data_IF_640919068121
#
_entry.id   IF_640919068121
#
_cell.length_a   1.000
_cell.length_b   1.000
_cell.length_c   1.000
_cell.angle_alpha   90.00
_cell.angle_beta   90.00
_cell.angle_gamma   90.00
#
_symmetry.space_group_name_H-M   'P 1'
#
loop_
_entity.id
_entity.type
_entity.pdbx_description
1 polymer ?
#
# COMPACT_ATOMS: atom_id res chain seq x y z
N UNK A 1 -13.78 -11.83 -12.09
CA UNK A 1 -15.11 -10.51 -12.62
C UNK A 1 -15.05 -9.75 -11.04
N UNK A 2 -14.75 -8.52 -11.37
CA UNK A 2 -14.61 -7.41 -10.37
C UNK A 2 -15.66 -7.19 -9.94
N UNK A 3 -16.20 -6.92 -8.53
CA UNK A 3 -17.33 -6.25 -8.05
C UNK A 3 -17.22 -4.56 -8.01
N UNK A 4 -17.94 -3.68 -8.38
CA UNK A 4 -17.54 -2.86 -8.69
C UNK A 4 -18.18 -1.54 -7.80
N UNK A 5 -18.78 -1.83 -6.35
CA UNK A 5 -19.81 -1.39 -5.90
C UNK A 5 -19.87 -2.49 -4.54
N UNK A 6 -19.65 -1.64 -3.13
CA UNK A 6 -19.84 -2.55 -1.90
C UNK A 6 -21.09 -3.06 -1.81
N UNK A 7 -21.18 -4.81 -1.90
CA UNK A 7 -22.74 -5.55 -2.31
C UNK A 7 -22.85 -5.27 -0.29
N UNK A 8 -24.12 -4.49 0.15
CA UNK A 8 -24.97 -4.70 1.00
C UNK A 8 -26.17 -5.04 1.85
N UNK A 9 -26.42 -4.82 2.63
CA UNK A 9 -27.88 -5.55 3.18
C UNK A 9 -27.98 -6.69 2.20
N UNK A 10 -29.39 -7.20 1.46
CA UNK A 10 -29.96 -8.27 1.07
C UNK A 10 -28.64 -8.71 -0.41
N UNK A 11 -28.12 -7.68 -1.09
CA UNK A 11 -26.98 -7.76 -1.65
C UNK A 11 -26.33 -8.70 -1.22
N UNK A 12 -25.65 -8.29 0.02
CA UNK A 12 -24.48 -8.93 0.79
C UNK A 12 -24.94 -10.15 1.33
N UNK A 13 -26.26 -10.29 1.82
CA UNK A 13 -26.86 -12.31 1.98
C UNK A 13 -26.98 -12.85 0.57
N UNK A 14 -27.86 -12.29 -0.23
CA UNK A 14 -27.55 -13.22 -1.50
C UNK A 14 -25.98 -13.60 -1.81
N UNK A 15 -25.09 -12.84 -1.88
CA UNK A 15 -23.79 -12.97 -2.36
C UNK A 15 -22.95 -14.15 -1.54
N UNK A 16 -23.52 -14.35 0.08
CA UNK A 16 -23.04 -15.29 1.36
C UNK A 16 -24.00 -16.35 0.96
N UNK A 17 -25.50 -16.57 0.31
CA UNK A 17 -25.73 -17.41 -0.19
C UNK A 17 -25.01 -18.21 -0.99
N UNK A 18 -24.89 -17.40 -2.00
CA UNK A 18 -24.06 -18.54 -3.45
C UNK A 18 -23.00 -18.84 -2.92
N UNK A 19 -22.00 -17.85 -2.10
CA UNK A 19 -20.56 -18.39 -1.78
C UNK A 19 -20.89 -19.58 -0.73
N UNK A 20 -21.44 -19.35 0.19
CA UNK A 20 -21.62 -20.71 0.53
C UNK A 20 -22.07 -22.49 -0.04
N UNK A 21 -22.57 -22.09 -0.85
CA UNK A 21 -23.23 -22.86 -1.74
C UNK A 21 -21.88 -23.36 -2.90
N UNK A 22 -21.26 -22.63 -2.76
CA UNK A 22 -20.36 -22.75 -4.14
C UNK A 22 -18.57 -23.44 -3.60
N UNK A 23 -18.72 -23.17 -2.63
CA UNK A 23 -16.99 -22.89 -1.79
C UNK A 23 -16.89 -23.98 -0.26
N UNK A 24 -15.85 -24.89 -0.36
CA UNK A 24 -15.68 -25.76 1.21
C UNK A 24 -15.34 -24.53 2.21
N UNK A 25 -14.44 -23.63 2.00
CA UNK A 25 -14.20 -23.27 2.95
C UNK A 25 -14.21 -20.93 2.71
N UNK A 26 -13.93 -20.81 3.59
CA UNK A 26 -13.66 -19.10 3.99
C UNK A 26 -12.33 -18.37 4.76
N UNK A 27 -11.69 -17.50 4.77
CA UNK A 27 -10.88 -17.31 5.19
C UNK A 27 -11.91 -16.03 5.85
N UNK A 28 -10.61 -15.30 7.21
CA UNK A 28 -10.80 -14.11 7.87
C UNK A 28 -9.45 -13.48 8.41
N UNK A 29 -8.87 -12.59 8.43
CA UNK A 29 -7.60 -12.08 8.98
C UNK A 29 -7.25 -11.42 9.73
N UNK A 30 -6.40 -11.48 10.34
CA UNK A 30 -6.30 -10.44 12.05
C UNK A 30 -5.06 -10.13 11.68
N UNK A 31 -4.47 -8.96 11.90
CA UNK A 31 -2.82 -8.33 11.01
C UNK A 31 -2.98 -7.79 12.37
N UNK A 32 -1.72 -8.11 12.83
CA UNK A 32 -0.79 -8.13 13.90
C UNK A 32 -0.09 -6.71 14.58
N UNK A 33 -0.48 -5.53 13.26
CA UNK A 33 0.39 -4.45 13.34
C UNK A 33 -0.49 -3.37 13.07
N UNK A 34 -1.96 -3.80 13.22
CA UNK A 34 -2.79 -2.86 13.50
C UNK A 34 -2.50 -1.57 14.22
N UNK A 35 -2.51 -0.47 14.15
CA UNK A 35 -1.71 0.87 15.02
C UNK A 35 -1.47 0.31 16.22
N UNK A 36 -0.81 0.38 17.47
CA UNK A 36 -0.44 0.63 18.61
C UNK A 36 -1.51 1.45 19.41
N UNK A 37 -2.86 0.29 20.24
CA UNK A 37 -4.23 0.80 20.37
C UNK A 37 -5.56 0.24 19.70
N UNK A 38 -5.33 -0.42 18.88
CA UNK A 38 -6.04 -1.37 18.10
C UNK A 38 -6.55 -2.72 19.08
N UNK A 39 -7.31 -2.53 20.32
CA UNK A 39 -7.51 -3.86 21.41
C UNK A 39 -8.85 -4.63 20.31
N UNK A 40 -8.46 -5.49 20.19
CA UNK A 40 -9.80 -6.56 19.48
C UNK A 40 -10.98 -5.85 19.86
N UNK A 41 -12.18 -5.12 19.38
CA UNK A 41 -13.01 -5.30 19.63
C UNK A 41 -13.86 -6.24 19.94
N UNK A 42 -15.15 -5.83 21.25
CA UNK A 42 -15.68 -7.46 21.79
C UNK A 42 -16.53 -7.76 20.65
N UNK A 43 -17.12 -7.36 19.39
CA UNK A 43 -17.70 -7.79 18.52
C UNK A 43 -16.87 -8.79 17.71
N UNK A 44 -15.63 -8.32 17.22
CA UNK A 44 -14.31 -8.89 16.74
C UNK A 44 -14.13 -10.43 17.59
N UNK A 45 -14.03 -10.29 19.21
CA UNK A 45 -13.40 -11.55 19.62
C UNK A 45 -14.67 -12.23 19.79
N UNK A 46 -16.55 -11.79 20.14
CA UNK A 46 -17.74 -12.62 19.51
C UNK A 46 -17.84 -13.20 18.25
N UNK A 47 -17.41 -12.57 17.08
CA UNK A 47 -16.81 -13.51 16.05
C UNK A 47 -16.00 -14.60 16.54
N UNK A 48 -15.30 -14.47 16.41
CA UNK A 48 -13.88 -15.21 16.74
C UNK A 48 -14.69 -16.70 17.27
N UNK A 49 -15.03 -16.41 18.60
CA UNK A 49 -16.07 -17.07 19.70
C UNK A 49 -16.81 -17.59 18.65
N UNK A 50 -17.86 -17.17 18.13
CA UNK A 50 -18.84 -17.90 17.78
C UNK A 50 -18.50 -18.48 16.26
N UNK A 51 -17.53 -18.66 15.61
CA UNK A 51 -16.81 -18.84 14.21
C UNK A 51 -15.78 -20.89 14.97
N UNK A 52 -15.59 -20.14 16.47
CA UNK A 52 -14.83 -21.31 16.79
C UNK A 52 -14.64 -22.84 16.23
N UNK A 53 -16.25 -23.22 16.16
CA UNK A 53 -16.16 -24.64 15.74
C UNK A 53 -16.34 -25.28 14.59
N UNK A 54 -16.19 -24.26 13.23
CA UNK A 54 -16.42 -24.19 12.51
C UNK A 54 -14.55 -24.05 11.74
N UNK A 55 -13.75 -23.71 12.42
CA UNK A 55 -12.09 -23.83 12.01
C UNK A 55 -11.36 -24.71 11.96
N UNK A 56 -11.07 -24.49 11.14
CA UNK A 56 -10.06 -25.68 10.27
C UNK A 56 -9.12 -25.41 10.91
N UNK A 57 -8.27 -24.40 10.51
CA UNK A 57 -6.48 -24.05 11.05
C UNK A 57 -6.35 -22.47 11.37
N UNK A 58 -5.73 -22.48 11.60
CA UNK A 58 -5.13 -20.71 11.71
C UNK A 58 -3.52 -20.66 11.61
N UNK A 59 -2.46 -20.02 10.81
CA UNK A 59 -1.54 -19.40 10.16
C UNK A 59 -0.78 -18.32 10.07
N UNK A 60 0.03 -18.17 10.84
CA UNK A 60 0.82 -17.36 10.37
C UNK A 60 1.44 -16.55 9.16
N UNK A 61 1.11 -15.99 8.50
CA UNK A 61 1.16 -16.11 6.95
C UNK A 61 1.27 -14.28 6.60
N UNK A 62 2.26 -13.79 5.47
CA UNK A 62 2.53 -12.60 4.91
C UNK A 62 1.63 -12.55 3.43
N UNK A 63 0.95 -13.55 3.36
CA UNK A 63 0.28 -13.76 1.58
C UNK A 63 -1.18 -14.26 2.20
N UNK A 64 -2.20 -13.83 1.78
CA UNK A 64 -3.28 -14.01 1.69
C UNK A 64 -3.87 -13.73 0.33
N UNK A 65 -5.31 -14.41 -0.23
CA UNK A 65 -5.91 -14.17 -1.54
C UNK A 65 -6.21 -12.48 -1.38
N UNK A 66 -5.74 -11.95 -2.44
CA UNK A 66 -5.57 -10.15 -2.55
C UNK A 66 -4.84 -9.67 -1.73
N UNK A 67 -4.24 -10.02 -0.85
CA UNK A 67 -2.77 -9.59 -0.31
C UNK A 67 -1.83 -9.53 0.18
N UNK A 68 -0.49 -9.05 -0.14
CA UNK A 68 0.78 -9.86 0.10
C UNK A 68 1.62 -8.40 1.12
N UNK A 69 1.48 -8.77 2.91
CA UNK A 69 2.58 -8.07 3.80
C UNK A 69 4.06 -7.59 2.83
N UNK A 70 4.48 -6.83 3.09
CA UNK A 70 5.56 -6.60 2.73
C UNK A 70 6.72 -7.86 3.93
N UNK A 71 7.49 -8.61 4.09
CA UNK A 71 8.33 -9.59 4.36
C UNK A 71 9.41 -8.91 5.10
N UNK A 72 10.04 -7.14 5.16
CA UNK A 72 11.34 -7.09 5.15
C UNK A 72 11.08 -5.31 6.49
N UNK A 73 11.97 -4.69 7.10
CA UNK A 73 11.77 -3.74 8.07
C UNK A 73 11.45 -2.75 7.30
N UNK A 74 10.61 -1.92 7.88
CA UNK A 74 9.85 -0.56 7.70
C UNK A 74 11.08 0.35 7.96
N UNK A 75 11.09 1.78 7.33
CA UNK A 75 11.97 2.71 7.25
C UNK A 75 11.96 2.63 9.02
N UNK A 76 11.92 2.56 9.61
CA UNK A 76 11.99 2.46 10.91
C UNK A 76 12.33 1.48 12.14
N UNK A 77 12.71 0.75 11.41
CA UNK A 77 13.73 -0.46 11.53
C UNK A 77 12.49 -1.87 12.01
N UNK A 78 11.16 -0.99 12.01
CA UNK A 78 10.19 -2.00 12.62
C UNK A 78 10.00 -3.54 11.71
N UNK A 79 10.48 -4.65 12.58
CA UNK A 79 9.78 -5.66 11.47
C UNK A 79 8.77 -5.99 11.29
N UNK A 80 7.97 -6.62 10.23
CA UNK A 80 6.61 -6.62 9.56
C UNK A 80 6.30 -8.19 10.60
N UNK A 81 5.16 -8.08 11.24
CA UNK A 81 4.68 -9.47 11.52
C UNK A 81 3.99 -10.01 10.74
N UNK A 82 3.93 -11.35 10.74
CA UNK A 82 3.00 -11.89 10.00
C UNK A 82 1.21 -11.76 10.05
N UNK A 83 0.52 -11.97 9.60
CA UNK A 83 -1.11 -12.12 10.25
C UNK A 83 -1.48 -13.20 10.51
N UNK A 84 -2.44 -13.11 11.40
CA UNK A 84 -2.77 -14.00 11.55
C UNK A 84 -4.45 -14.58 10.84
N UNK A 85 -4.05 -15.77 9.69
CA UNK A 85 -4.98 -15.95 8.70
C UNK A 85 -5.80 -17.12 9.09
N UNK A 86 -6.90 -16.93 9.78
CA UNK A 86 -8.13 -18.08 9.85
C UNK A 86 -8.91 -18.69 8.87
N UNK A 87 -8.76 -19.87 9.05
CA UNK A 87 -9.28 -20.93 7.79
C UNK A 87 -10.86 -21.44 8.50
N UNK A 88 -11.92 -21.68 8.47
CA UNK A 88 -13.03 -21.95 8.17
C UNK A 88 -13.99 -23.03 7.18
N UNK A 89 -14.93 -23.43 7.62
CA UNK A 89 -15.76 -24.47 6.85
C UNK A 89 -17.07 -23.58 6.55
N UNK A 90 -17.67 -23.69 5.55
CA UNK A 90 -18.68 -23.39 5.18
C UNK A 90 -19.40 -24.27 5.41
N UNK A 91 -20.07 -23.40 6.57
CA UNK A 91 -21.69 -24.47 7.24
C UNK A 91 -22.66 -23.17 7.43
N UNK A 92 -24.16 -23.90 7.28
CA UNK A 92 -24.94 -22.57 7.84
C UNK A 92 -24.66 -22.15 9.08
N UNK A 93 -24.50 -22.50 10.02
CA UNK A 93 -23.98 -21.84 11.38
C UNK A 93 -23.16 -21.15 11.24
N UNK A 94 -21.57 -21.07 10.47
CA UNK A 94 -20.85 -20.14 10.70
C UNK A 94 -21.50 -18.83 9.62
N UNK A 95 -22.58 -19.24 8.23
CA UNK A 95 -23.12 -18.14 7.31
C UNK A 95 -23.64 -17.20 8.66
N UNK A 96 -24.19 -17.89 9.51
CA UNK A 96 -25.53 -17.14 10.38
C UNK A 96 -24.66 -16.33 11.35
N UNK A 97 -23.08 -16.32 11.42
CA UNK A 97 -22.63 -15.64 12.49
C UNK A 97 -21.90 -14.58 11.50
N UNK A 98 -21.37 -14.61 10.32
CA UNK A 98 -21.22 -13.62 9.46
C UNK A 98 -22.29 -12.79 9.11
N UNK A 99 -23.50 -13.01 8.85
CA UNK A 99 -24.81 -12.34 8.56
C UNK A 99 -24.67 -11.24 10.05
N UNK A 100 -24.77 -11.92 11.42
CA UNK A 100 -25.31 -11.47 12.33
C UNK A 100 -24.08 -10.17 12.76
N UNK A 101 -22.99 -10.49 12.03
CA UNK A 101 -21.89 -9.64 12.50
C UNK A 101 -21.71 -8.12 11.53
N UNK A 102 -22.09 -8.29 10.39
CA UNK A 102 -22.11 -7.58 8.92
C UNK A 102 -23.12 -7.50 8.15
N UNK A 103 -23.07 -6.37 7.71
CA UNK A 103 -23.93 -6.29 6.40
C UNK A 103 -23.89 -5.54 5.42
N UNK A 104 -22.13 -5.76 5.01
CA UNK A 104 -21.50 -5.66 3.33
C UNK A 104 -19.89 -6.22 3.83
N UNK A 105 -19.57 -6.32 2.41
CA UNK A 105 -18.57 -7.31 2.19
C UNK A 105 -17.25 -6.52 2.60
N UNK A 106 -17.50 -4.92 2.37
CA UNK A 106 -15.92 -4.21 2.91
C UNK A 106 -16.32 -4.16 4.64
N UNK A 107 -17.58 -3.61 5.25
CA UNK A 107 -17.73 -4.03 6.88
C UNK A 107 -16.38 -5.30 7.46
N UNK A 108 -15.33 -6.17 6.60
CA UNK A 108 -14.86 -6.64 7.19
C UNK A 108 -13.76 -6.07 7.48
N UNK A 109 -13.51 -4.90 8.43
CA UNK A 109 -12.29 -4.52 8.55
C UNK A 109 -12.02 -4.55 10.09
N UNK A 110 -10.97 -4.10 10.33
CA UNK A 110 -10.41 -4.27 11.89
C UNK A 110 -9.99 -2.65 12.46
N UNK A 111 -10.72 -1.95 13.55
CA UNK A 111 -10.54 -3.28 14.65
C UNK A 111 -12.28 -3.51 15.45
N UNK A 112 -12.78 -3.60 14.48
CA UNK A 112 -14.06 -3.70 14.77
C UNK A 112 -14.50 -5.20 14.10
N UNK A 113 -14.17 -5.30 12.80
CA UNK A 113 -14.02 -6.98 12.34
C UNK A 113 -12.85 -7.48 11.98
N UNK A 114 -12.61 -9.12 11.49
CA UNK A 114 -11.99 -9.22 10.98
C UNK A 114 -11.65 -8.54 9.78
N UNK A 115 -10.54 -8.77 8.98
CA UNK A 115 -10.24 -8.03 7.78
C UNK A 115 -10.98 -9.08 7.11
N UNK A 116 -11.00 -8.91 5.29
CA UNK A 116 -10.80 -9.39 4.40
C UNK A 116 -11.46 -10.71 3.78
N UNK A 117 -12.33 -10.92 4.28
CA UNK A 117 -13.75 -11.92 4.19
C UNK A 117 -13.61 -12.37 2.26
N UNK A 118 -12.91 -14.11 2.41
CA UNK A 118 -12.52 -14.26 1.32
C UNK A 118 -12.62 -15.57 1.13
N UNK A 119 -13.17 -16.66 -0.34
CA UNK A 119 -13.98 -17.43 -0.21
C UNK A 119 -13.04 -18.65 -0.91
N UNK A 120 -12.49 -19.98 -0.73
CA UNK A 120 -12.05 -20.93 -1.51
C UNK A 120 -12.84 -22.07 -1.85
N UNK A 121 -12.67 -22.40 -3.02
CA UNK A 121 -13.17 -22.85 -4.25
C UNK A 121 -12.39 -24.61 -4.45
N UNK A 122 -12.26 -25.94 -4.41
CA UNK A 122 -11.52 -26.48 -4.67
C UNK A 122 -9.48 -26.17 -4.32
N UNK A 123 -9.60 -25.62 -3.31
CA UNK A 123 -8.45 -25.26 -2.98
C UNK A 123 -7.69 -23.68 -3.43
N UNK A 124 -8.67 -23.40 -4.63
CA UNK A 124 -8.31 -21.96 -4.91
C UNK A 124 -9.08 -21.11 -4.40
N UNK A 125 -8.46 -19.53 -4.35
CA UNK A 125 -9.24 -18.59 -4.37
C UNK A 125 -10.32 -18.42 -5.26
N UNK A 126 -11.95 -17.91 -4.39
CA UNK A 126 -13.19 -18.28 -5.32
C UNK A 126 -13.37 -16.41 -5.43
N UNK A 127 -13.99 -15.91 -4.37
CA UNK A 127 -14.21 -14.55 -3.92
C UNK A 127 -13.06 -14.00 -3.30
N UNK A 128 -12.38 -13.14 -3.63
CA UNK A 128 -11.53 -12.50 -3.25
C UNK A 128 -11.85 -10.71 -2.42
N UNK A 129 -11.59 -10.32 -1.70
CA UNK A 129 -12.38 -9.00 -0.98
C UNK A 129 -10.88 -9.24 -0.24
N UNK A 130 -10.36 -7.50 -0.29
CA UNK A 130 -9.14 -6.43 0.39
C UNK A 130 -9.87 -5.68 0.68
N UNK A 131 -10.48 -5.79 2.00
CA UNK A 131 -11.75 -4.28 2.43
C UNK A 131 -10.93 -3.32 2.66
N UNK A 132 -10.31 -3.29 3.03
CA UNK A 132 -9.40 -1.79 3.95
C UNK A 132 -8.91 -0.99 2.30
N UNK A 133 -9.04 -2.18 0.71
CA UNK A 133 -8.92 -1.26 -0.18
C UNK A 133 -10.12 -1.25 -1.07
N UNK A 134 -11.15 -1.48 -0.51
CA UNK A 134 -12.85 -1.31 -1.42
C UNK A 134 -12.89 -2.09 -2.17
N UNK A 135 -12.19 -3.55 -2.35
CA UNK A 135 -11.90 -4.32 -3.28
C UNK A 135 -12.24 -5.37 -3.31
N UNK A 136 -13.00 -5.98 -4.63
CA UNK A 136 -13.14 -7.47 -4.48
C UNK A 136 -13.49 -8.12 -5.85
N UNK A 137 -13.47 -8.86 -6.16
CA UNK A 137 -13.59 -9.86 -7.21
C UNK A 137 -13.62 -11.24 -7.17
N UNK A 138 -14.09 -12.17 -8.16
CA UNK A 138 -14.22 -13.42 -7.94
C UNK A 138 -13.25 -13.81 -9.31
N UNK A 139 -12.37 -15.31 -8.89
CA UNK A 139 -11.82 -15.61 -9.51
C UNK A 139 -12.24 -16.87 -9.95
N UNK A 140 -12.92 -16.66 -11.37
CA UNK A 140 -13.30 -17.84 -12.07
C UNK A 140 -13.81 -17.59 -13.81
N UNK A 141 -13.30 -18.31 -14.77
CA UNK A 141 -14.11 -18.39 -16.07
C UNK A 141 -15.12 -19.44 -16.07
N UNK A 142 -15.61 -19.71 -15.28
CA UNK A 142 -16.55 -20.74 -15.68
C UNK A 142 -18.08 -20.06 -15.69
N UNK A 143 -18.60 -20.00 -17.22
CA UNK A 143 -20.09 -19.94 -17.24
C UNK A 143 -21.24 -19.75 -16.43
N UNK A 144 -21.44 -21.24 -16.08
CA UNK A 144 -21.92 -21.45 -15.52
C UNK A 144 -22.32 -20.53 -13.92
N UNK A 145 -20.82 -20.38 -13.39
CA UNK A 145 -20.85 -19.71 -12.20
C UNK A 145 -20.83 -18.05 -12.57
N UNK A 146 -20.31 -17.99 -13.51
CA UNK A 146 -20.57 -16.48 -14.29
C UNK A 146 -21.89 -16.30 -13.97
N UNK A 147 -22.74 -17.38 -14.76
CA UNK A 147 -24.07 -16.63 -14.71
C UNK A 147 -24.72 -16.59 -13.75
N UNK A 148 -24.70 -17.49 -11.99
CA UNK A 148 -24.75 -17.38 -10.95
C UNK A 148 -24.56 -15.91 -10.69
N UNK A 149 -23.37 -15.60 -10.41
CA UNK A 149 -22.88 -14.00 -10.18
C UNK A 149 -23.49 -13.03 -10.63
N UNK A 150 -23.51 -13.31 -12.04
CA UNK A 150 -24.88 -12.00 -12.19
C UNK A 150 -26.14 -12.40 -11.83
N UNK A 151 -26.87 -13.68 -11.39
CA UNK A 151 -28.38 -13.34 -11.14
C UNK A 151 -28.52 -13.19 -9.86
N UNK A 152 -27.78 -12.66 -8.91
CA UNK A 152 -27.85 -11.99 -7.58
C UNK A 152 -27.99 -10.46 -8.53
N UNK A 153 -29.29 -10.47 -7.94
CA UNK A 153 -29.82 -8.71 -7.66
C UNK A 153 -28.80 -7.60 -7.72
N UNK A 154 -28.52 -6.52 -8.09
CA UNK A 154 -27.91 -5.60 -7.35
C UNK A 154 -26.42 -5.95 -7.25
N UNK A 155 -26.21 -6.51 -7.38
CA UNK A 155 -24.69 -6.86 -7.52
C UNK A 155 -24.05 -6.05 -8.90
N UNK A 156 -23.34 -5.43 -8.60
CA UNK A 156 -22.61 -4.74 -9.23
C UNK A 156 -21.32 -5.76 -10.04
N UNK A 157 -20.93 -5.85 -10.94
CA UNK A 157 -19.83 -6.68 -11.84
C UNK A 157 -19.39 -6.25 -13.14
N UNK A 158 -18.43 -6.32 -13.34
CA UNK A 158 -17.43 -5.82 -14.24
C UNK A 158 -16.77 -7.01 -14.89
N UNK A 159 -16.59 -7.87 -16.26
CA UNK A 159 -15.46 -9.11 -16.40
C UNK A 159 -14.35 -8.22 -16.54
N UNK A 160 -13.29 -8.57 -16.56
CA UNK A 160 -11.74 -8.07 -17.40
C UNK A 160 -11.79 -7.43 -18.46
N UNK A 161 -12.55 -7.89 -19.33
CA UNK A 161 -12.74 -7.21 -20.58
C UNK A 161 -13.18 -6.23 -20.77
N UNK A 162 -14.52 -6.42 -19.93
CA UNK A 162 -15.44 -5.25 -20.04
C UNK A 162 -14.87 -3.72 -19.28
N UNK A 163 -13.73 -4.32 -18.59
CA UNK A 163 -12.86 -2.97 -17.64
C UNK A 163 -12.16 -2.45 -18.73
N UNK A 164 -11.43 -3.42 -19.55
CA UNK A 164 -10.74 -2.97 -20.33
C UNK A 164 -11.05 -2.14 -21.92
N UNK A 165 -12.35 -2.58 -22.32
CA UNK A 165 -12.78 -2.04 -22.73
C UNK A 165 -13.70 -0.89 -23.00
N UNK A 166 -14.14 -0.41 -21.42
CA UNK A 166 -14.69 0.79 -20.41
C UNK A 166 -13.73 1.14 -20.05
N UNK A 167 -12.63 1.13 -19.95
CA UNK A 167 -11.39 1.91 -19.04
C UNK A 167 -11.91 3.44 -20.01
N UNK A 168 -12.12 4.50 -19.44
CA UNK A 168 -12.65 5.61 -19.51
C UNK A 168 -11.04 5.90 -20.44
N UNK A 169 -10.54 6.23 -21.46
CA UNK A 169 -9.71 7.24 -22.37
C UNK A 169 -9.99 8.25 -21.18
N UNK A 170 -8.67 8.39 -20.23
CA UNK A 170 -8.90 9.36 -18.87
C UNK A 170 -8.87 10.85 -20.04
N UNK A 171 -10.31 11.23 -20.05
CA UNK A 171 -10.02 12.27 -20.22
C UNK A 171 -10.47 13.06 -19.15
N UNK A 172 -9.66 13.89 -18.49
CA UNK A 172 -9.41 14.20 -17.10
C UNK A 172 -10.78 15.40 -17.51
N UNK A 173 -11.49 15.03 -17.00
CA UNK A 173 -12.62 16.32 -17.07
C UNK A 173 -13.02 17.04 -15.71
N UNK A 174 -11.81 18.53 -15.82
CA UNK A 174 -12.37 19.74 -14.97
C UNK A 174 -12.54 18.96 -13.57
N UNK A 175 -10.80 18.84 -12.98
CA UNK A 175 -10.41 19.14 -11.71
C UNK A 175 -10.71 20.27 -11.30
N UNK A 176 -11.16 20.53 -9.70
CA UNK A 176 -12.01 21.59 -9.41
C UNK A 176 -11.05 22.74 -8.95
N UNK A 177 -9.38 22.39 -9.30
CA UNK A 177 -8.73 23.23 -9.24
C UNK A 177 -7.90 23.49 -10.86
N UNK A 178 -8.15 24.67 -11.35
CA UNK A 178 -8.14 24.93 -12.86
C UNK A 178 -6.29 25.34 -13.12
N UNK A 179 -5.82 23.79 -13.33
CA UNK A 179 -4.17 23.28 -13.01
C UNK A 179 -4.04 23.22 -14.20
N UNK A 180 -4.17 24.30 -15.59
CA UNK A 180 -3.60 24.07 -16.64
C UNK A 180 -1.89 23.40 -16.51
N UNK A 181 -2.04 22.37 -17.81
CA UNK A 181 -0.99 21.92 -17.78
C UNK A 181 0.20 22.70 -18.19
N UNK A 182 1.12 22.72 -17.59
CA UNK A 182 2.40 23.46 -18.04
C UNK A 182 3.13 23.47 -19.32
N UNK A 183 3.27 22.25 -19.59
CA UNK A 183 3.20 22.14 -21.32
C UNK A 183 2.44 22.42 -21.89
N UNK A 184 1.46 21.81 -21.87
CA UNK A 184 0.24 22.32 -23.00
C UNK A 184 -0.11 23.87 -22.87
N UNK A 185 0.02 24.82 -22.10
CA UNK A 185 -0.45 26.12 -21.81
C UNK A 185 0.99 27.02 -21.67
N UNK A 186 2.04 26.78 -21.23
CA UNK A 186 2.85 27.20 -20.51
C UNK A 186 4.37 27.86 -21.62
N UNK A 187 3.70 27.85 -22.95
CA UNK A 187 5.47 27.63 -23.88
C UNK A 187 6.67 27.01 -23.09
N UNK A 188 6.57 25.81 -22.27
CA UNK A 188 7.89 25.45 -21.46
C UNK A 188 8.47 24.63 -22.16
N UNK A 189 9.91 24.52 -23.01
CA UNK A 189 10.54 23.40 -23.63
C UNK A 189 11.31 23.19 -22.63
N UNK A 190 12.16 21.46 -23.06
CA UNK A 190 13.42 21.48 -22.07
C UNK A 190 14.26 22.54 -21.72
N UNK A 191 14.87 21.93 -20.60
CA UNK A 191 15.64 22.96 -19.62
C UNK A 191 14.98 24.18 -18.53
N UNK A 192 14.02 24.73 -19.33
CA UNK A 192 13.10 25.75 -18.42
C UNK A 192 12.63 24.78 -16.93
N UNK A 193 12.93 25.78 -16.37
CA UNK A 193 12.04 25.63 -14.87
C UNK A 193 10.77 25.38 -14.63
N UNK A 194 10.32 24.10 -14.20
CA UNK A 194 8.89 24.69 -14.28
C UNK A 194 8.10 25.55 -13.35
N UNK A 195 7.30 26.38 -12.77
CA UNK A 195 6.82 26.58 -11.48
C UNK A 195 7.10 25.71 -10.18
N UNK A 196 6.60 25.89 -9.44
CA UNK A 196 6.66 25.62 -7.94
C UNK A 196 4.77 24.54 -7.88
N UNK A 197 3.99 24.75 -8.62
CA UNK A 197 2.77 24.44 -8.47
C UNK A 197 2.09 23.75 -9.91
N UNK A 198 3.51 23.92 -11.07
CA UNK A 198 2.80 23.03 -12.29
C UNK A 198 2.45 21.56 -11.76
N UNK A 199 1.76 21.64 -13.07
CA UNK A 199 0.65 20.17 -12.98
C UNK A 199 1.39 19.76 -14.66
N UNK A 200 1.15 18.38 -14.92
CA UNK A 200 1.62 17.86 -16.27
C UNK A 200 0.45 17.25 -16.08
N UNK A 201 -0.25 17.13 -17.86
CA UNK A 201 -1.63 16.40 -18.23
C UNK A 201 -0.80 14.62 -18.75
N UNK A 202 -1.56 13.64 -18.75
CA UNK A 202 -0.86 12.73 -19.37
C UNK A 202 -0.59 12.63 -20.57
N UNK A 203 -1.32 13.23 -21.33
CA UNK A 203 -1.21 13.51 -22.80
C UNK A 203 0.75 14.03 -22.81
N UNK A 204 1.10 14.88 -21.85
CA UNK A 204 2.22 15.64 -21.98
C UNK A 204 3.58 14.48 -21.27
N UNK A 205 3.09 14.20 -20.52
CA UNK A 205 3.76 13.05 -19.94
C UNK A 205 4.19 12.01 -21.02
N UNK A 206 3.33 11.35 -21.82
CA UNK A 206 3.07 10.51 -22.85
C UNK A 206 4.29 10.92 -24.10
N UNK A 207 4.28 12.15 -24.16
CA UNK A 207 4.95 13.09 -24.82
C UNK A 207 6.48 12.78 -24.71
N UNK A 208 6.89 12.22 -24.09
CA UNK A 208 8.33 12.03 -23.17
C UNK A 208 8.95 13.66 -22.24
N UNK A 209 8.49 14.54 -22.33
CA UNK A 209 8.60 15.55 -21.24
C UNK A 209 8.61 14.95 -19.78
N UNK A 210 9.28 15.33 -18.56
CA UNK A 210 9.42 14.87 -16.87
C UNK A 210 9.72 16.66 -16.68
N UNK A 211 9.55 16.40 -15.48
CA UNK A 211 9.27 17.55 -14.74
C UNK A 211 10.53 16.94 -13.43
N UNK A 212 12.19 17.67 -12.74
CA UNK A 212 13.15 17.16 -12.09
C UNK A 212 12.50 17.22 -10.73
N UNK A 213 12.81 16.17 -9.92
CA UNK A 213 12.37 16.14 -8.65
C UNK A 213 12.92 16.95 -7.82
N UNK A 214 13.80 17.70 -8.21
CA UNK A 214 15.05 18.75 -7.66
C UNK A 214 15.13 19.89 -8.10
N UNK A 215 15.30 20.05 -9.26
CA UNK A 215 15.39 21.19 -9.61
C UNK A 215 14.72 22.09 -10.32
N UNK A 216 13.58 21.76 -10.40
CA UNK A 216 11.99 21.82 -11.26
C UNK A 216 12.52 21.71 -12.46
N UNK A 217 13.74 21.27 -13.66
CA UNK A 217 14.05 21.76 -14.70
C UNK A 217 13.10 20.50 -15.47
N UNK A 218 12.80 21.22 -16.77
CA UNK A 218 12.04 20.27 -17.83
C UNK A 218 12.56 19.54 -18.67
N UNK A 219 12.90 18.11 -18.83
CA UNK A 219 13.66 17.19 -18.93
C UNK A 219 13.08 15.89 -20.26
N UNK A 220 13.80 15.89 -21.12
CA UNK A 220 13.29 14.24 -22.12
C UNK A 220 13.94 13.36 -21.08
N UNK A 221 12.97 11.95 -20.71
CA UNK A 221 13.77 11.07 -19.35
C UNK A 221 14.34 9.95 -20.58
N UNK A 222 14.24 10.14 -21.63
CA UNK A 222 14.53 8.99 -22.82
C UNK A 222 16.12 9.48 -23.27
N UNK A 223 16.68 11.03 -23.01
CA UNK A 223 17.97 11.10 -23.03
C UNK A 223 19.02 11.02 -22.06
N UNK A 224 18.19 10.64 -20.70
CA UNK A 224 19.05 10.40 -19.33
C UNK A 224 19.94 9.16 -19.71
N UNK A 225 21.29 9.10 -19.70
CA UNK A 225 21.99 7.49 -19.58
C UNK A 225 21.59 6.96 -18.02
N UNK A 226 20.93 5.83 -17.93
CA UNK A 226 20.81 5.23 -16.83
C UNK A 226 22.05 4.88 -16.02
N UNK A 227 23.40 5.18 -16.56
CA UNK A 227 24.12 4.67 -15.41
C UNK A 227 24.52 6.05 -14.85
N UNK A 228 23.74 7.58 -15.25
CA UNK A 228 23.96 8.65 -14.40
C UNK A 228 22.92 8.60 -13.14
N UNK A 229 22.03 7.58 -13.42
CA UNK A 229 20.81 7.59 -11.93
C UNK A 229 21.36 6.63 -11.04
N UNK A 230 22.60 6.12 -10.93
CA UNK A 230 23.39 5.22 -9.92
C UNK A 230 23.82 5.39 -9.03
N UNK A 231 23.38 5.57 -7.72
CA UNK A 231 24.75 5.93 -6.56
C UNK A 231 26.11 4.95 -6.80
N UNK A 232 27.13 5.64 -6.51
CA UNK A 232 28.65 5.58 -6.51
C UNK A 232 28.42 5.04 -5.14
N UNK A 233 28.37 5.85 -4.24
CA UNK A 233 29.12 5.96 -2.92
C UNK A 233 27.44 6.28 -2.15
N UNK A 234 27.16 4.73 -1.56
CA UNK A 234 26.39 4.99 -0.44
C UNK A 234 26.43 5.50 0.94
N UNK A 235 25.41 6.07 1.66
CA UNK A 235 25.74 6.49 2.83
C UNK A 235 25.11 5.10 3.55
N UNK A 236 26.08 5.21 5.27
CA UNK A 236 25.71 4.48 5.97
C UNK A 236 25.56 5.41 7.13
N UNK A 237 24.99 4.40 8.01
CA UNK A 237 24.93 5.30 9.59
C UNK A 237 24.69 4.17 10.31
N UNK A 238 25.83 3.49 11.27
CA UNK A 238 25.12 2.34 12.24
C UNK A 238 24.72 3.11 13.91
N UNK A 239 23.90 2.68 14.32
CA UNK A 239 23.31 2.84 15.61
C UNK A 239 22.89 1.21 16.23
N UNK A 240 23.82 0.55 17.25
CA UNK A 240 23.60 -0.96 17.39
C UNK A 240 23.66 -1.14 16.19
N UNK A 241 23.05 -2.40 16.06
CA UNK A 241 22.52 -3.23 14.92
C UNK A 241 22.48 -3.32 13.66
N UNK A 242 21.72 -1.63 13.62
CA UNK A 242 21.02 -1.13 12.41
C UNK A 242 21.71 0.07 12.06
N UNK A 243 21.97 -0.46 10.46
CA UNK A 243 22.09 1.02 9.60
C UNK A 243 21.21 1.80 9.62
N UNK A 244 20.66 2.99 9.53
CA UNK A 244 19.45 3.82 9.22
C UNK A 244 19.14 4.26 8.15
N UNK A 245 20.44 4.12 7.02
CA UNK A 245 20.43 4.48 6.06
C UNK A 245 20.43 3.44 4.96
N UNK A 246 20.22 2.45 4.96
CA UNK A 246 19.89 0.72 4.83
C UNK A 246 18.58 1.15 4.07
N UNK A 247 17.34 1.41 4.49
CA UNK A 247 16.46 1.06 3.45
C UNK A 247 16.32 2.18 2.26
N UNK A 248 16.81 3.62 2.89
CA UNK A 248 17.04 4.34 1.60
C UNK A 248 18.50 3.96 0.57
N UNK A 249 19.36 3.41 0.99
CA UNK A 249 20.24 2.58 -0.19
C UNK A 249 19.44 1.91 -0.98
N UNK A 250 18.55 0.76 -0.37
CA UNK A 250 17.80 -0.02 -1.41
C UNK A 250 16.89 0.78 -2.35
N UNK A 251 16.18 1.76 -1.68
CA UNK A 251 15.15 2.07 -2.75
C UNK A 251 15.44 2.75 -3.83
N UNK A 252 16.98 3.45 -3.56
CA UNK A 252 17.83 4.02 -4.65
C UNK A 252 18.41 3.33 -5.66
N UNK A 253 18.69 1.83 -5.51
CA UNK A 253 19.15 0.79 -5.85
C UNK A 253 18.67 0.52 -7.56
N UNK A 254 17.23 0.33 -7.12
CA UNK A 254 16.12 0.51 -8.00
C UNK A 254 15.55 1.18 -8.88
N UNK A 255 15.57 2.76 -8.33
CA UNK A 255 14.99 3.70 -8.95
C UNK A 255 15.35 4.41 -10.20
N UNK A 256 13.64 4.51 -10.68
CA UNK A 256 13.82 5.05 -12.41
C UNK A 256 13.44 6.05 -12.18
N UNK A 257 13.31 7.14 -12.93
CA UNK A 257 13.09 8.50 -13.14
C UNK A 257 13.02 9.12 -12.58
N UNK A 258 12.20 10.75 -12.87
CA UNK A 258 12.22 11.56 -12.14
C UNK A 258 13.43 12.76 -12.00
N UNK A 259 14.35 12.62 -12.75
CA UNK A 259 15.36 13.17 -12.12
C UNK A 259 16.26 13.33 -13.32
N UNK A 260 16.60 14.78 -13.60
CA UNK A 260 17.07 15.09 -14.96
C UNK A 260 18.96 15.18 -15.24
N UNK A 261 19.57 14.50 -13.67
CA UNK A 261 20.72 14.46 -14.24
C UNK A 261 21.95 13.99 -13.24
N UNK A 262 22.67 12.75 -13.00
CA UNK A 262 23.58 12.54 -11.95
C UNK A 262 23.39 13.81 -11.19
N UNK A 263 23.80 15.08 -11.00
CA UNK A 263 23.57 15.74 -9.79
C UNK A 263 22.06 16.28 -9.50
N UNK A 264 21.45 15.94 -10.15
CA UNK A 264 20.20 15.55 -9.20
C UNK A 264 19.71 14.80 -8.82
N UNK A 265 20.42 13.49 -9.25
CA UNK A 265 20.33 12.36 -8.75
C UNK A 265 21.20 12.11 -7.42
N UNK A 266 22.36 12.68 -7.35
CA UNK A 266 22.91 12.86 -5.79
C UNK A 266 22.60 13.54 -4.94
N UNK A 267 21.87 14.58 -5.53
CA UNK A 267 21.34 15.37 -4.47
C UNK A 267 19.86 14.81 -3.89
N UNK A 268 19.10 14.36 -4.44
CA UNK A 268 17.40 13.49 -3.76
C UNK A 268 18.23 12.68 -3.11
N UNK A 269 19.26 12.24 -3.57
CA UNK A 269 19.70 10.55 -2.45
C UNK A 269 19.67 11.36 -1.16
N UNK A 270 20.87 12.56 -1.27
CA UNK A 270 20.82 13.03 0.17
C UNK A 270 20.35 13.63 0.82
N UNK A 271 19.29 14.72 0.52
CA UNK A 271 18.47 14.98 1.13
C UNK A 271 17.00 14.10 0.96
N UNK A 272 17.09 12.82 0.76
CA UNK A 272 16.30 11.52 1.32
C UNK A 272 16.75 10.63 3.03
N UNK A 273 18.37 10.91 3.01
CA UNK A 273 19.06 10.78 3.67
C UNK A 273 18.83 11.64 5.22
N UNK A 274 19.06 12.57 5.05
CA UNK A 274 18.96 14.02 5.94
C UNK A 274 17.62 13.73 6.19
N UNK A 275 17.20 13.61 5.57
CA UNK A 275 15.09 13.27 6.03
C UNK A 275 14.94 12.64 7.03
N UNK A 276 15.47 11.55 6.14
CA UNK A 276 15.31 10.06 7.09
C UNK A 276 15.93 10.09 8.51
N UNK A 277 17.10 10.62 8.67
CA UNK A 277 18.03 10.89 9.87
C UNK A 277 16.97 12.28 10.86
N UNK A 278 16.51 13.32 10.06
CA UNK A 278 16.04 13.81 11.02
C UNK A 278 14.57 13.00 11.25
N UNK A 279 13.91 12.51 10.87
CA UNK A 279 12.79 11.81 11.38
C UNK A 279 13.06 11.08 13.04
N UNK A 280 14.23 10.34 12.85
CA UNK A 280 15.02 9.51 14.08
C UNK A 280 14.92 10.15 14.79
N UNK A 281 15.60 11.55 14.61
CA UNK A 281 15.50 12.44 16.10
C UNK A 281 14.13 13.54 16.17
N UNK A 282 12.86 13.93 15.34
CA UNK A 282 12.04 14.15 16.03
C UNK A 282 11.33 12.89 16.45
N UNK A 283 11.19 11.42 16.10
CA UNK A 283 10.85 10.95 16.63
C UNK A 283 11.01 10.19 18.25
N UNK A 284 12.64 10.15 18.16
CA UNK A 284 13.27 10.21 19.37
C UNK A 284 13.26 11.29 20.89
N UNK A 285 12.75 12.64 20.21
CA UNK A 285 12.60 13.43 20.98
C UNK A 285 11.60 14.04 21.33
N UNK A 286 10.22 13.29 20.55
CA UNK A 286 8.81 12.69 20.86
C UNK A 286 8.68 12.37 22.11
N UNK A 287 7.65 12.75 23.17
CA UNK A 287 7.53 11.80 24.47
C UNK A 287 6.34 10.74 24.51
N UNK A 288 6.02 10.33 23.10
CA UNK A 288 4.86 9.56 22.94
C UNK A 288 5.89 8.02 23.14
N UNK A 289 5.31 7.41 23.93
CA UNK A 289 5.87 5.78 24.31
C UNK A 289 5.80 4.96 22.68
N UNK A 290 7.17 4.32 21.81
CA UNK A 290 6.96 3.82 20.54
C UNK A 290 7.76 2.36 20.67
N UNK A 291 6.76 1.36 20.06
CA UNK A 291 7.67 0.14 20.03
C UNK A 291 8.76 -0.15 19.30
N UNK A 292 9.31 1.24 18.52
CA UNK A 292 10.65 0.90 18.09
C UNK A 292 11.56 0.73 18.86
N UNK A 293 12.34 -0.19 18.85
CA UNK A 293 13.97 -0.47 19.57
C UNK A 293 14.58 0.60 19.53
N UNK A 294 15.03 0.70 17.90
CA UNK A 294 15.79 1.80 17.90
C UNK A 294 15.63 3.23 18.15
N UNK A 295 14.01 3.06 18.00
CA UNK A 295 14.32 4.67 18.34
C UNK A 295 14.41 4.98 20.00
N UNK A 296 13.94 4.32 20.40
CA UNK A 296 13.92 3.84 22.15
C UNK A 296 15.81 3.89 22.37
N UNK A 297 16.37 3.25 21.36
CA UNK A 297 18.09 3.22 21.76
C UNK A 297 18.66 4.72 21.37
N UNK A 298 18.29 5.32 20.49
CA UNK A 298 18.34 6.84 20.08
C UNK A 298 18.03 8.04 20.89
N UNK A 299 16.77 7.50 21.45
CA UNK A 299 15.92 8.43 22.93
C UNK A 299 16.94 8.33 23.82
N UNK A 300 17.58 7.30 24.71
CA UNK A 300 18.04 7.06 25.76
C UNK A 300 19.69 7.62 25.79
N UNK A 301 19.90 7.42 24.62
CA UNK A 301 21.53 7.64 24.74
C UNK A 301 21.87 8.96 23.69
N UNK A 302 22.24 9.53 24.28
CA UNK A 302 22.41 11.38 24.09
C UNK A 302 23.99 11.16 22.90
N UNK A 303 24.75 10.11 23.24
CA UNK A 303 25.71 9.81 22.12
C UNK A 303 25.34 9.60 20.69
N UNK A 304 24.26 8.42 21.03
CA UNK A 304 23.39 8.41 19.22
C UNK A 304 22.87 9.36 18.74
N UNK A 305 22.35 10.24 19.57
CA UNK A 305 22.08 11.63 19.12
C UNK A 305 22.79 12.62 18.52
N UNK A 306 23.71 12.66 19.12
CA UNK A 306 24.94 13.95 18.81
C UNK A 306 25.32 13.02 17.53
N UNK A 307 25.94 11.29 17.25
CA UNK A 307 26.21 10.86 16.33
C UNK A 307 25.44 11.11 14.74
N UNK A 308 24.00 10.98 14.91
CA UNK A 308 22.80 11.13 14.43
C UNK A 308 22.98 12.54 13.51
N UNK A 309 23.10 13.76 14.70
CA UNK A 309 23.27 14.99 14.57
C UNK A 309 24.08 14.83 13.42
N UNK A 310 25.56 14.83 13.77
CA UNK A 310 26.70 15.08 13.24
C UNK A 310 26.74 14.48 11.53
N UNK A 311 25.83 13.31 11.65
CA UNK A 311 25.95 12.44 9.87
C UNK A 311 24.65 13.15 9.31
N UNK A 312 23.92 14.03 9.77
CA UNK A 312 22.93 15.28 9.19
C UNK A 312 24.02 15.94 8.53
N UNK A 313 24.71 16.70 9.35
CA UNK A 313 25.22 18.11 8.89
C UNK A 313 26.86 17.81 8.15
N UNK A 314 27.52 16.12 8.27
CA UNK A 314 27.89 16.34 6.90
C UNK A 314 27.22 15.53 6.02
N UNK A 315 26.39 15.13 5.70
CA UNK A 315 25.62 14.78 4.59
C UNK A 315 24.93 16.45 4.39
N UNK A 316 24.68 17.56 5.18
CA UNK A 316 24.40 18.91 4.33
C UNK A 316 25.66 19.45 3.99
N UNK A 317 26.74 19.16 4.58
CA UNK A 317 27.81 19.68 4.05
C UNK A 317 28.66 18.92 2.49
N UNK A 318 28.15 17.82 2.29
CA UNK A 318 28.07 17.04 0.53
C UNK A 318 27.41 17.31 0.13
N UNK A 319 26.31 17.85 0.42
CA UNK A 319 25.11 18.62 -0.56
C UNK A 319 25.53 19.52 -1.35
N UNK A 320 26.60 20.54 -0.33
CA UNK A 320 26.83 21.51 -0.76
C UNK A 320 27.41 21.76 -1.89
N UNK A 321 28.41 20.47 -2.17
CA UNK A 321 29.31 20.30 -2.99
C UNK A 321 28.83 20.11 -5.07
N UNK A 322 27.60 19.50 -4.49
CA UNK A 322 26.91 19.29 -5.89
C UNK A 322 26.09 20.55 -6.58
#
# INVERSE_FOLDING_TARGET
MYITSDPKDKVYKDLLDLAFSECEQFILVVRQNARQGDIPSETMNNVLKGLSTFLIEKKEQYEWPGTRLWSGRDCFGRQQKPALVYYYRTQDGAKKILLDAANSLYSWLQPNLLEDLSFIKKQKPWLISTSHERQAYFETDDEYEIKKIESIKGLEVKTRESIRKNRPKVIYVNDPLNLECVFCKGNLHEGDIAPERSFVCMGCINNGLAICNVDRRIFDPQKINKDDLRIQDTQTLKIGEFDLLEYINKDFLDRKGGLCSKKCFHLFYLNQCIKHLQTYLNLASDNDETTSEIINEIRNNEVNQYILKNKIKQLETIKLIY
#
